data_IF_398925004625
#
_entry.id   IF_398925004625
#
_cell.length_a   1.000
_cell.length_b   1.000
_cell.length_c   1.000
_cell.angle_alpha   90.00
_cell.angle_beta   90.00
_cell.angle_gamma   90.00
#
_symmetry.space_group_name_H-M   'P 1'
#
loop_
_entity.id
_entity.type
_entity.pdbx_description
1 polymer ?
#
# COMPACT_ATOMS: atom_id res chain seq x y z
N UNK A 1 -10.31 10.95 8.71
CA UNK A 1 -8.77 11.30 9.21
C UNK A 1 -7.94 12.54 8.76
N UNK A 2 -7.38 12.96 9.96
CA UNK A 2 -6.97 14.25 9.97
C UNK A 2 -5.25 14.36 9.06
N UNK A 3 -4.33 15.29 8.60
CA UNK A 3 -3.46 15.27 7.76
C UNK A 3 -2.48 15.55 8.97
N UNK A 4 -2.50 16.24 10.12
CA UNK A 4 -2.24 16.17 11.47
C UNK A 4 -2.14 14.94 11.88
N UNK A 5 -2.75 14.36 12.21
CA UNK A 5 -3.32 13.31 12.55
C UNK A 5 -1.92 11.98 12.21
N UNK A 6 -1.51 11.87 10.85
CA UNK A 6 -0.73 11.47 9.87
C UNK A 6 0.63 12.14 10.26
N UNK A 7 1.13 12.86 10.02
CA UNK A 7 2.15 13.65 10.39
C UNK A 7 3.07 12.98 12.00
N UNK A 8 2.14 13.33 12.89
CA UNK A 8 2.28 12.47 14.27
C UNK A 8 2.50 11.24 14.28
N UNK A 9 1.62 10.20 13.26
CA UNK A 9 1.89 8.94 13.16
C UNK A 9 3.31 8.35 13.35
N UNK A 10 3.01 6.87 13.60
CA UNK A 10 4.24 6.11 13.80
C UNK A 10 4.25 5.58 12.36
N UNK A 11 3.69 5.67 11.30
CA UNK A 11 4.16 5.63 9.99
C UNK A 11 4.92 6.38 9.75
N UNK A 12 4.27 7.40 9.97
CA UNK A 12 5.12 9.02 9.34
C UNK A 12 6.68 8.84 9.92
N UNK A 13 7.06 8.64 11.27
CA UNK A 13 8.48 8.85 11.85
C UNK A 13 8.96 7.53 11.49
N UNK A 14 8.72 6.13 11.37
CA UNK A 14 9.35 4.92 11.13
C UNK A 14 9.86 5.26 9.61
N UNK A 15 9.03 5.59 8.55
CA UNK A 15 9.62 5.57 7.56
C UNK A 15 10.41 6.90 7.26
N UNK A 16 10.66 8.01 7.92
CA UNK A 16 11.36 8.91 7.97
C UNK A 16 10.67 9.49 6.98
N UNK A 17 9.34 10.48 6.96
CA UNK A 17 8.60 10.75 5.86
C UNK A 17 9.02 12.59 6.50
N UNK A 18 8.85 12.93 4.64
CA UNK A 18 9.21 14.33 4.60
C UNK A 18 8.52 14.33 3.28
N UNK A 19 7.89 16.08 3.65
CA UNK A 19 7.65 17.02 2.54
C UNK A 19 8.41 17.76 1.66
N UNK A 20 7.88 16.99 0.18
CA UNK A 20 9.04 16.86 -0.88
C UNK A 20 7.95 18.18 -1.31
N UNK A 21 6.98 18.03 -2.02
CA UNK A 21 6.16 19.14 -2.73
C UNK A 21 4.54 19.41 -2.25
N UNK A 22 3.87 20.68 -2.77
CA UNK A 22 2.41 20.20 -2.54
C UNK A 22 1.71 20.95 -3.86
N UNK A 23 0.65 20.87 -4.37
CA UNK A 23 0.14 21.25 -5.60
C UNK A 23 -1.60 21.22 -4.91
N UNK A 24 -2.11 22.47 -5.99
CA UNK A 24 -3.28 23.08 -5.60
C UNK A 24 -4.28 22.23 -6.61
N UNK A 25 -4.78 21.06 -6.39
CA UNK A 25 -5.88 19.94 -7.57
C UNK A 25 -6.95 20.95 -7.90
N UNK A 26 -7.53 21.32 -6.97
CA UNK A 26 -8.57 22.06 -7.25
C UNK A 26 -8.85 23.05 -6.13
N UNK A 27 -9.76 23.99 -5.60
CA UNK A 27 -10.15 24.86 -4.67
C UNK A 27 -10.33 24.91 -3.90
N UNK A 28 -11.05 23.28 -3.52
CA UNK A 28 -10.76 22.31 -2.00
C UNK A 28 -9.81 21.15 -1.60
N UNK A 29 -9.08 20.97 -2.51
CA UNK A 29 -8.09 19.52 -2.82
C UNK A 29 -6.77 20.18 -2.95
N UNK A 30 -6.02 19.76 -1.63
CA UNK A 30 -4.41 20.01 -2.00
C UNK A 30 -3.55 18.87 -2.15
N UNK A 31 -2.59 18.54 -3.06
CA UNK A 31 -2.14 16.97 -3.09
C UNK A 31 -0.74 17.38 -2.60
N UNK A 32 -0.30 16.60 -1.68
CA UNK A 32 0.90 16.82 -0.78
C UNK A 32 1.94 15.07 -1.26
N UNK A 33 3.04 15.33 -1.87
CA UNK A 33 4.05 14.53 -2.13
C UNK A 33 4.93 14.48 -0.99
N UNK A 34 5.10 13.01 -0.86
CA UNK A 34 6.08 12.95 0.18
C UNK A 34 7.26 11.44 -0.03
N UNK A 35 8.44 12.13 0.77
CA UNK A 35 9.30 11.35 0.55
C UNK A 35 9.85 10.46 1.85
N UNK A 36 10.11 9.40 1.70
CA UNK A 36 10.95 8.26 2.69
C UNK A 36 12.35 9.17 3.37
N UNK A 37 12.89 8.39 4.12
CA UNK A 37 14.20 8.69 4.88
C UNK A 37 14.79 8.05 3.66
N UNK A 38 14.97 6.64 3.02
CA UNK A 38 15.19 6.07 2.38
C UNK A 38 14.88 5.25 0.93
N UNK A 39 15.21 4.56 0.05
CA UNK A 39 14.82 4.17 -1.03
C UNK A 39 13.80 5.34 -2.05
N UNK A 40 13.99 6.79 -1.61
CA UNK A 40 13.23 7.70 -1.94
C UNK A 40 12.86 7.66 -4.06
N UNK A 41 13.94 6.88 -4.54
CA UNK A 41 13.80 6.68 -5.80
C UNK A 41 12.91 5.23 -6.30
N UNK A 42 12.41 4.44 -5.72
CA UNK A 42 11.70 3.23 -5.61
C UNK A 42 10.07 3.87 -5.06
N UNK A 43 10.35 4.69 -4.25
CA UNK A 43 8.95 5.07 -4.27
C UNK A 43 8.44 6.32 -3.41
N UNK A 44 7.11 6.63 -4.35
CA UNK A 44 6.34 7.91 -3.67
C UNK A 44 5.09 7.73 -3.34
N UNK A 45 5.11 8.75 -1.76
CA UNK A 45 3.71 9.13 -1.61
C UNK A 45 3.10 10.18 -1.82
N UNK A 46 1.40 9.96 -2.34
CA UNK A 46 0.85 11.21 -1.92
C UNK A 46 -0.47 11.09 -1.09
N UNK A 47 -0.55 12.07 -0.72
CA UNK A 47 -1.82 12.39 0.47
C UNK A 47 -2.81 13.57 -0.22
N UNK A 48 -3.39 13.45 -0.55
CA UNK A 48 -5.11 14.77 -0.86
C UNK A 48 -5.56 14.72 0.16
N UNK A 49 -5.34 16.26 0.63
CA UNK A 49 -5.95 17.05 1.88
C UNK A 49 -6.53 17.96 1.26
N UNK A 50 -8.02 18.13 2.21
CA UNK A 50 -8.99 19.40 2.09
C UNK A 50 -8.60 20.71 2.85
N UNK A 51 -8.92 21.52 2.75
CA UNK A 51 -8.54 22.88 3.16
C UNK A 51 -8.90 22.86 4.98
N UNK A 52 -9.49 21.41 5.33
CA UNK A 52 -10.08 21.26 6.56
C UNK A 52 -9.29 20.80 6.94
N UNK A 53 -7.81 20.01 6.47
CA UNK A 53 -6.77 19.37 7.03
C UNK A 53 -7.52 17.68 6.87
N UNK A 54 -8.63 17.27 6.29
CA UNK A 54 -8.83 15.85 6.01
C UNK A 54 -8.50 15.33 5.16
N UNK A 55 -7.62 13.99 5.08
CA UNK A 55 -7.60 13.24 3.91
C UNK A 55 -8.73 12.36 3.50
N UNK A 56 -8.61 12.47 2.18
CA UNK A 56 -9.93 12.33 1.35
C UNK A 56 -9.00 10.88 0.09
N UNK A 57 -7.59 11.17 0.29
CA UNK A 57 -7.12 10.03 -1.07
C UNK A 57 -6.20 9.64 -0.24
N UNK A 58 -5.16 8.43 -0.30
CA UNK A 58 -3.79 8.50 -0.22
C UNK A 58 -3.40 7.41 -1.31
N UNK A 59 -2.14 7.70 -1.90
CA UNK A 59 -1.50 6.65 -2.96
C UNK A 59 -0.03 6.65 -3.04
N UNK A 60 0.51 5.25 -2.38
CA UNK A 60 1.52 4.49 -2.68
C UNK A 60 2.22 3.85 -4.01
N UNK A 61 3.00 4.52 -4.13
CA UNK A 61 3.49 3.93 -5.99
C UNK A 61 4.70 3.42 -5.52
N UNK A 62 5.21 1.98 -6.12
CA UNK A 62 6.35 1.48 -5.92
C UNK A 62 6.94 1.18 -7.13
N UNK A 63 8.51 1.26 -7.54
CA UNK A 63 9.02 0.29 -8.96
C UNK A 63 9.22 -0.94 -8.40
N UNK A 64 8.42 -1.44 -9.96
CA UNK A 64 8.19 -3.28 -9.83
C UNK A 64 9.70 -3.79 -9.56
N UNK A 65 10.72 -3.15 -10.85
CA UNK A 65 11.90 -3.65 -10.55
C UNK A 65 12.48 -4.10 -8.83
N UNK A 66 12.26 -2.82 -8.52
CA UNK A 66 12.61 -2.78 -6.48
C UNK A 66 11.98 -3.67 -5.65
N UNK A 67 10.42 -3.93 -5.87
CA UNK A 67 9.66 -4.56 -5.35
C UNK A 67 9.45 -6.30 -5.53
N UNK A 68 10.13 -6.29 -6.74
CA UNK A 68 10.38 -7.59 -7.35
C UNK A 68 8.81 -8.28 -7.79
N UNK A 69 8.53 -9.49 -8.05
CA UNK A 69 7.31 -10.63 -8.21
C UNK A 69 7.08 -11.66 -7.90
N UNK A 70 6.19 -12.86 -8.75
CA UNK A 70 6.30 -13.89 -7.46
C UNK A 70 7.50 -15.06 -7.55
N UNK A 71 8.17 -14.41 -7.94
CA UNK A 71 9.87 -15.25 -8.08
C UNK A 71 10.33 -14.34 -6.82
N UNK A 72 10.74 -13.72 -6.45
CA UNK A 72 11.44 -13.00 -5.71
C UNK A 72 10.54 -11.39 -5.36
N UNK A 73 10.12 -11.15 -3.69
CA UNK A 73 9.47 -9.75 -3.19
C UNK A 73 10.64 -9.71 -2.31
N UNK A 74 10.51 -8.14 -2.68
CA UNK A 74 11.29 -7.48 -1.54
C UNK A 74 10.86 -6.96 -0.20
N UNK A 75 11.17 -7.64 0.75
CA UNK A 75 10.60 -7.41 2.09
C UNK A 75 10.39 -5.86 2.57
N UNK A 76 11.24 -5.03 2.41
CA UNK A 76 11.35 -3.19 2.45
C UNK A 76 9.74 -3.29 1.73
N UNK A 77 9.56 -3.54 0.32
CA UNK A 77 8.65 -3.10 -0.31
C UNK A 77 7.35 -3.57 0.08
N UNK A 78 7.01 -4.83 0.41
CA UNK A 78 5.94 -5.45 1.85
C UNK A 78 5.72 -4.96 2.87
N UNK A 79 7.14 -4.15 3.45
CA UNK A 79 7.06 -3.98 4.78
C UNK A 79 6.46 -2.34 4.48
N UNK A 80 6.44 -1.47 4.00
CA UNK A 80 5.86 -0.08 3.72
C UNK A 80 4.70 -0.35 3.20
N UNK A 81 3.98 -1.06 2.32
CA UNK A 81 2.99 -1.52 1.78
C UNK A 81 1.98 -2.20 3.26
N UNK A 82 2.46 -2.71 3.55
CA UNK A 82 1.34 -3.50 4.70
C UNK A 82 1.21 -2.45 5.83
N UNK A 83 2.12 -1.49 6.20
CA UNK A 83 2.25 -0.65 7.19
C UNK A 83 1.44 0.88 6.51
N UNK A 84 1.13 1.12 5.18
CA UNK A 84 0.43 1.75 4.47
C UNK A 84 -1.05 1.71 4.40
N UNK A 85 -1.40 0.51 4.16
CA UNK A 85 -2.63 0.43 4.37
C UNK A 85 -3.06 -0.80 5.62
N UNK A 86 -1.72 -0.82 6.50
CA UNK A 86 -2.65 -0.68 7.98
C UNK A 86 -2.82 1.00 8.36
N UNK A 87 -2.69 1.53 8.17
CA UNK A 87 -2.72 3.21 8.94
C UNK A 87 -4.00 3.82 8.19
N UNK A 88 -3.85 3.58 6.52
CA UNK A 88 -4.93 4.20 5.72
C UNK A 88 -6.40 3.80 6.08
N UNK A 89 -6.43 2.33 5.61
CA UNK A 89 -7.04 1.57 5.37
C UNK A 89 -8.23 1.52 7.29
N UNK A 90 -9.25 1.58 7.02
CA UNK A 90 -10.08 2.17 8.58
C UNK A 90 -10.77 0.81 8.69
N UNK A 91 -10.86 0.50 9.87
CA UNK A 91 -10.87 -0.72 10.57
C UNK A 91 -12.95 -0.59 9.89
N UNK A 92 -13.37 -1.89 9.81
CA UNK A 92 -14.35 -2.49 9.62
C UNK A 92 -14.94 -3.72 10.44
N UNK A 93 -16.56 -2.87 11.22
CA UNK A 93 -17.19 -4.05 12.18
C UNK A 93 -17.40 -5.19 11.58
N UNK A 94 -17.30 -6.27 11.84
CA UNK A 94 -17.48 -7.56 11.48
C UNK A 94 -16.31 -7.98 10.31
N UNK A 95 -15.04 -7.16 9.88
CA UNK A 95 -14.82 -8.13 8.55
C UNK A 95 -13.12 -7.75 9.07
N UNK A 96 -12.09 -9.52 8.87
CA UNK A 96 -11.11 -9.32 9.10
C UNK A 96 -10.52 -8.83 7.65
N UNK A 97 -10.94 -8.38 6.69
CA UNK A 97 -9.96 -7.83 5.86
C UNK A 97 -8.85 -7.77 5.48
N UNK A 98 -8.98 -6.38 6.77
CA UNK A 98 -7.38 -5.19 6.65
C UNK A 98 -6.54 -6.37 7.54
N UNK A 99 -7.08 -7.15 8.63
CA UNK A 99 -5.88 -7.83 9.30
C UNK A 99 -5.64 -9.00 8.42
N UNK A 100 -6.70 -9.49 7.68
CA UNK A 100 -5.74 -10.72 6.93
C UNK A 100 -4.98 -10.02 5.60
N UNK A 101 -5.41 -9.04 5.36
CA UNK A 101 -4.60 -8.26 4.10
C UNK A 101 -3.04 -7.99 4.48
N UNK A 102 -2.97 -6.90 5.75
CA UNK A 102 -1.86 -6.72 6.76
C UNK A 102 -0.94 -7.86 7.03
N UNK A 103 -1.61 -8.69 7.37
CA UNK A 103 -0.90 -9.51 7.61
C UNK A 103 -0.49 -10.92 6.68
N UNK A 104 -0.81 -10.81 5.94
CA UNK A 104 -0.22 -11.79 4.78
C UNK A 104 0.52 -10.95 3.42
N UNK A 105 1.02 -9.73 3.49
CA UNK A 105 1.78 -8.59 2.59
C UNK A 105 3.10 -8.72 3.75
N UNK A 106 2.76 -9.06 5.27
CA UNK A 106 3.75 -8.62 6.00
C UNK A 106 5.03 -9.92 5.49
N UNK A 107 4.31 -11.18 5.53
CA UNK A 107 4.95 -12.95 5.54
C UNK A 107 4.50 -13.24 3.82
N UNK A 108 4.83 -12.05 2.92
CA UNK A 108 5.01 -11.99 1.58
C UNK A 108 6.36 -12.55 1.02
N UNK A 109 6.57 -13.83 0.69
CA UNK A 109 7.84 -14.02 0.29
C UNK A 109 7.57 -14.46 -1.75
N UNK A 110 8.67 -14.20 -2.41
CA UNK A 110 9.15 -15.15 -3.93
C UNK A 110 8.38 -16.29 -3.31
N UNK A 111 8.79 -16.91 -4.90
CA UNK A 111 9.05 -18.59 -4.88
C UNK A 111 10.89 -19.10 -4.70
N UNK A 112 11.24 -18.29 -4.43
CA UNK A 112 12.40 -18.60 -4.78
C UNK A 112 13.00 -17.97 -3.63
N UNK A 113 12.13 -17.33 -2.24
CA UNK A 113 12.64 -16.82 -0.95
C UNK A 113 11.95 -18.31 0.28
N UNK A 114 11.25 -19.07 -0.63
CA UNK A 114 10.93 -20.02 0.51
C UNK A 114 12.11 -20.94 1.03
N UNK A 115 12.74 -20.68 1.98
CA UNK A 115 14.10 -21.65 2.64
C UNK A 115 13.88 -22.02 3.43
N UNK A 116 12.21 -22.02 3.79
CA UNK A 116 11.89 -23.33 5.38
C UNK A 116 10.45 -23.55 5.14
N UNK A 117 10.49 -24.98 5.60
CA UNK A 117 8.95 -25.77 5.62
C UNK A 117 7.63 -25.00 6.15
N UNK A 118 8.14 -23.70 7.34
CA UNK A 118 7.43 -23.16 8.06
C UNK A 118 6.96 -21.81 6.75
N UNK A 119 7.40 -21.89 5.35
CA UNK A 119 6.84 -21.17 4.49
C UNK A 119 5.86 -21.50 3.81
N UNK A 120 5.80 -23.07 3.97
CA UNK A 120 4.72 -23.89 3.20
C UNK A 120 3.35 -23.49 4.09
N UNK A 121 3.61 -23.59 5.29
CA UNK A 121 2.02 -23.68 6.01
C UNK A 121 1.14 -22.75 5.32
N UNK A 122 2.22 -21.50 5.17
CA UNK A 122 1.17 -20.02 4.97
C UNK A 122 0.90 -20.14 3.41
N UNK A 123 1.12 -21.24 2.91
CA UNK A 123 0.15 -21.54 1.57
C UNK A 123 -1.31 -21.82 2.12
N UNK A 124 -1.27 -22.73 2.82
CA UNK A 124 -2.96 -23.12 2.99
C UNK A 124 -3.48 -22.49 4.04
N UNK A 125 -2.71 -20.95 4.80
CA UNK A 125 -3.19 -20.38 5.32
C UNK A 125 -4.02 -19.45 4.31
N UNK A 126 -3.23 -18.65 2.81
CA UNK A 126 -3.95 -17.95 1.72
C UNK A 126 -5.23 -18.52 0.90
N UNK A 127 -5.04 -19.90 1.11
CA UNK A 127 -6.38 -20.58 0.28
C UNK A 127 -7.71 -20.55 1.66
N UNK A 128 -7.35 -20.36 2.73
CA UNK A 128 -8.48 -20.24 3.71
C UNK A 128 -8.46 -18.87 3.90
N UNK A 129 -8.44 -17.13 2.68
CA UNK A 129 -8.60 -16.25 2.85
C UNK A 129 -8.53 -15.52 1.20
N UNK A 130 -9.96 -16.64 0.39
CA UNK A 130 -9.29 -16.33 -0.97
C UNK A 130 -9.66 -15.15 -1.37
N UNK A 131 -10.50 -13.55 -0.46
CA UNK A 131 -10.93 -12.72 -0.77
C UNK A 131 -9.57 -11.39 -0.81
N UNK A 132 -8.56 -12.24 -0.14
CA UNK A 132 -7.02 -11.62 -0.28
C UNK A 132 -5.98 -12.17 -1.42
N UNK A 133 -6.11 -12.98 -1.71
CA UNK A 133 -5.29 -13.76 -3.34
C UNK A 133 -5.32 -13.08 -4.34
N UNK A 134 -6.55 -12.16 -4.59
CA UNK A 134 -6.32 -11.03 -5.34
C UNK A 134 -5.72 -10.01 -5.65
N UNK A 135 -5.10 -9.51 -4.52
CA UNK A 135 -4.71 -8.58 -4.12
C UNK A 135 -3.26 -8.92 -3.68
N UNK A 136 -2.80 -9.88 -2.88
CA UNK A 136 -1.29 -10.60 -3.26
C UNK A 136 -0.68 -11.02 -5.10
N UNK A 137 -1.70 -11.47 -5.98
CA UNK A 137 -1.65 -11.29 -7.23
C UNK A 137 -1.16 -10.16 -7.82
N UNK A 138 -1.96 -9.56 -7.60
CA UNK A 138 -1.83 -7.75 -8.26
C UNK A 138 -0.19 -7.55 -7.66
N UNK A 139 -0.27 -8.00 -6.24
CA UNK A 139 1.41 -7.23 -5.84
C UNK A 139 2.15 -8.21 -6.20
N UNK A 140 2.26 -9.60 -6.54
CA UNK A 140 3.18 -10.40 -7.51
C UNK A 140 3.82 -10.12 -8.78
N UNK A 141 2.65 -9.35 -9.69
CA UNK A 141 2.45 -8.66 -10.86
C UNK A 141 2.04 -10.20 -11.36
N UNK A 142 0.84 -10.74 -11.50
CA UNK A 142 0.42 -11.89 -11.88
C UNK A 142 -1.26 -11.35 -12.76
N UNK A 143 -1.60 -10.26 -11.76
CA UNK A 143 -2.66 -10.16 -12.40
C UNK A 143 -2.73 -7.92 -12.33
N UNK A 144 -3.54 -7.99 -13.02
CA UNK A 144 -2.74 -6.17 -13.61
C UNK A 144 -3.72 -5.55 -12.27
N UNK A 145 -5.14 -5.85 -12.14
CA UNK A 145 -5.66 -5.18 -11.05
C UNK A 145 -6.53 -5.50 -10.12
N UNK A 146 -6.74 -5.14 -8.79
CA UNK A 146 -8.08 -5.22 -7.99
C UNK A 146 -8.72 -3.95 -7.13
N UNK A 147 -9.71 -4.20 -6.95
CA UNK A 147 -10.86 -3.23 -6.30
C UNK A 147 -11.33 -4.09 -5.37
N UNK A 148 -11.83 -3.30 -3.98
CA UNK A 148 -12.54 -3.14 -2.85
C UNK A 148 -13.02 -1.80 -2.77
N UNK A 149 -14.63 -1.99 -2.93
CA UNK A 149 -15.47 -0.79 -2.41
C UNK A 149 -16.25 -1.18 -0.95
N UNK A 150 -16.13 -0.30 0.05
CA UNK A 150 -17.02 -0.33 1.56
C UNK A 150 -17.51 0.77 1.43
N UNK A 151 -18.40 0.88 2.50
CA UNK A 151 -19.26 2.20 2.74
C UNK A 151 -18.00 3.42 3.23
N UNK A 152 -16.95 2.72 3.92
CA UNK A 152 -15.91 3.81 4.21
C UNK A 152 -14.66 4.39 3.42
N UNK A 153 -14.74 2.94 2.12
CA UNK A 153 -13.84 3.21 1.49
C UNK A 153 -13.19 2.77 0.32
N UNK A 154 -12.66 3.17 -0.93
CA UNK A 154 -12.18 2.45 -2.28
C UNK A 154 -10.85 2.19 -1.63
N UNK A 155 -10.91 0.54 -2.13
CA UNK A 155 -8.98 0.67 -2.17
C UNK A 155 -8.87 0.05 -3.52
N UNK A 156 -8.25 0.36 -4.16
CA UNK A 156 -7.56 -0.04 -5.78
C UNK A 156 -6.04 -0.44 -5.36
N UNK A 157 -5.80 -1.54 -5.95
CA UNK A 157 -4.43 -2.18 -6.33
C UNK A 157 -4.00 -2.63 -7.59
N UNK A 158 -3.24 -1.90 -8.31
CA UNK A 158 -2.75 -2.29 -9.71
C UNK A 158 -1.64 -2.15 -10.26
N UNK A 159 -1.09 -2.63 -10.88
CA UNK A 159 0.53 -2.67 -11.89
C UNK A 159 -0.16 -1.46 -12.96
N UNK A 160 0.88 -0.35 -13.04
CA UNK A 160 0.30 0.57 -14.12
C UNK A 160 1.91 0.99 -14.78
N UNK A 161 1.66 2.00 -15.46
CA UNK A 161 2.95 2.65 -16.00
C UNK A 161 2.72 4.16 -15.37
N UNK A 162 3.90 4.83 -14.86
CA UNK A 162 4.34 5.91 -14.70
C UNK A 162 5.12 6.46 -15.32
N UNK A 163 5.38 7.04 -16.55
CA UNK A 163 6.01 7.95 -17.02
C UNK A 163 6.78 6.84 -18.10
N UNK A 164 8.36 6.49 -17.89
CA UNK A 164 8.68 4.98 -18.48
C UNK A 164 8.92 4.00 -17.42
N UNK A 165 8.46 3.97 -16.32
CA UNK A 165 8.22 2.95 -15.32
C UNK A 165 7.53 1.95 -15.11
N UNK A 166 7.38 0.89 -14.98
CA UNK A 166 6.48 -0.05 -13.81
C UNK A 166 6.39 0.02 -12.90
N UNK A 167 5.10 0.50 -12.44
CA UNK A 167 4.67 0.66 -10.66
C UNK A 167 3.73 -0.46 -10.66
N UNK A 168 3.81 -0.91 -9.02
CA UNK A 168 2.31 -0.99 -8.18
C UNK A 168 1.78 0.32 -8.11
N UNK A 169 0.73 0.59 -8.23
CA UNK A 169 -0.20 1.65 -7.02
C UNK A 169 -0.83 0.66 -6.49
N UNK A 170 -0.97 1.62 -4.84
CA UNK A 170 -1.86 0.83 -3.98
C UNK A 170 -2.70 2.59 -4.05
N UNK A 171 -3.93 2.09 -4.10
CA UNK A 171 -4.66 3.77 -3.69
C UNK A 171 -5.53 3.66 -3.05
N UNK A 172 -6.11 4.48 -2.10
CA UNK A 172 -6.94 4.79 -0.70
C UNK A 172 -7.63 5.48 -1.34
N UNK A 173 -9.37 5.70 -1.32
CA UNK A 173 -9.81 6.94 -1.66
C UNK A 173 -10.88 6.79 0.26
N UNK A 174 -10.86 7.40 0.87
CA UNK A 174 -11.92 7.75 1.80
C UNK A 174 -13.01 8.53 1.64
N UNK A 175 -14.90 7.75 2.13
CA UNK A 175 -15.91 8.45 1.91
C UNK A 175 -16.14 9.01 2.53
#
# INVERSE_FOLDING_TARGET
MKYSDFQASEFFSFFNLSESSSEQISTELKKVSLKTGGFQEHIDIYVYVTKQGDIKKAELYLDREWIGNIDSINPFGADISKSFLHYFLPPQEGSEFKKHLVHYLYNLRGKNQIVIPLHQAFKGFEDSTPEIRPYLDVYRNISKEMRKRSKDYHLIMKNTIQGEKERLLISLELI
#
